data_IF_175742705461
#
_entry.id   IF_175742705461
#
_cell.length_a   1.000
_cell.length_b   1.000
_cell.length_c   1.000
_cell.angle_alpha   90.00
_cell.angle_beta   90.00
_cell.angle_gamma   90.00
#
_symmetry.space_group_name_H-M   'P 1'
#
loop_
_entity.id
_entity.type
_entity.pdbx_description
1 polymer ?
#
# COMPACT_ATOMS: atom_id res chain seq x y z
N UNK A 1 11.45 5.64 -12.39
CA UNK A 1 10.46 5.13 -11.98
C UNK A 1 9.55 4.30 -12.72
N UNK A 2 9.02 3.97 -12.44
CA UNK A 2 7.97 2.79 -13.60
C UNK A 2 6.54 2.93 -13.31
N UNK A 3 5.41 3.53 -13.92
CA UNK A 3 4.30 3.08 -14.38
C UNK A 3 3.61 1.68 -13.82
N UNK A 4 2.99 1.53 -12.54
CA UNK A 4 2.60 0.47 -12.36
C UNK A 4 1.23 0.27 -11.72
N UNK A 5 0.45 -1.18 -11.80
CA UNK A 5 -0.66 -1.57 -11.46
C UNK A 5 -0.41 -2.28 -10.24
N UNK A 6 -0.45 -2.78 -9.13
CA UNK A 6 -0.08 -4.05 -8.27
C UNK A 6 -1.01 -3.92 -7.13
N UNK A 7 -1.41 -5.26 -7.00
CA UNK A 7 -2.78 -5.57 -5.93
C UNK A 7 -2.04 -5.88 -5.07
N UNK A 8 -3.11 -5.45 -3.70
CA UNK A 8 -2.35 -5.86 -2.91
C UNK A 8 -3.37 -5.64 -1.44
N UNK A 9 -2.98 -5.91 -0.05
CA UNK A 9 -3.76 -5.24 1.10
C UNK A 9 -3.44 -4.33 1.61
N UNK A 10 -4.06 -3.48 2.05
CA UNK A 10 -4.12 -2.36 2.32
C UNK A 10 -3.68 -1.89 4.30
N UNK A 11 -2.49 -1.29 4.89
CA UNK A 11 -2.17 -0.93 6.27
C UNK A 11 -2.21 0.32 6.19
N UNK A 12 -3.70 1.05 6.80
CA UNK A 12 -3.68 2.34 7.01
C UNK A 12 -2.09 2.88 8.21
N UNK A 13 -1.47 3.91 7.50
CA UNK A 13 -0.71 5.01 8.23
C UNK A 13 -1.10 5.90 8.84
N UNK A 14 -1.35 6.88 7.81
CA UNK A 14 -2.15 7.99 7.71
C UNK A 14 -3.08 8.24 7.02
N UNK A 15 -4.15 9.30 7.76
CA UNK A 15 -5.67 9.49 7.28
C UNK A 15 -6.46 10.17 8.40
N UNK A 16 -7.57 10.08 7.94
CA UNK A 16 -8.81 10.23 8.71
C UNK A 16 -9.71 9.12 8.69
N UNK A 17 -11.10 9.72 9.35
CA UNK A 17 -11.93 8.41 8.89
C UNK A 17 -12.44 8.46 8.20
N UNK A 18 -12.46 8.83 6.75
CA UNK A 18 -13.20 9.18 5.56
C UNK A 18 -11.91 8.68 4.82
N UNK A 19 -10.48 8.98 4.67
CA UNK A 19 -9.69 8.72 3.26
C UNK A 19 -8.28 8.23 4.22
N UNK A 20 -7.68 7.78 3.44
CA UNK A 20 -6.01 7.43 3.79
C UNK A 20 -5.25 7.86 2.68
N UNK A 21 -4.05 8.55 3.58
CA UNK A 21 -3.39 9.21 2.13
C UNK A 21 -1.65 8.30 2.14
N UNK A 22 -1.66 7.51 3.39
CA UNK A 22 -0.15 7.27 3.53
C UNK A 22 -0.64 5.42 4.12
N UNK A 23 -0.19 4.53 3.33
CA UNK A 23 -0.36 3.14 3.60
C UNK A 23 0.67 2.33 3.43
N UNK A 24 0.95 0.87 3.87
CA UNK A 24 1.60 0.21 3.50
C UNK A 24 0.93 -0.91 2.84
N UNK A 25 1.17 -1.01 1.47
CA UNK A 25 0.68 -2.45 0.53
C UNK A 25 0.98 -3.59 0.57
N UNK A 26 0.65 -4.95 1.29
CA UNK A 26 1.48 -6.33 1.28
C UNK A 26 0.62 -7.24 0.39
N UNK A 27 1.36 -8.07 0.72
CA UNK A 27 0.70 -8.98 -0.26
C UNK A 27 -0.03 -10.38 0.21
N UNK A 28 -0.67 -10.12 1.55
CA UNK A 28 -1.90 -11.07 2.26
C UNK A 28 -2.17 -10.17 2.96
N UNK A 29 -3.13 -10.28 3.38
CA UNK A 29 -4.34 -10.25 4.69
C UNK A 29 -3.45 -10.76 6.10
N UNK A 30 -3.96 -9.45 7.08
CA UNK A 30 -2.41 -9.70 8.52
C UNK A 30 -1.43 -9.70 8.14
N UNK A 31 -0.82 -9.21 7.49
CA UNK A 31 0.60 -9.07 7.70
C UNK A 31 0.79 -8.31 8.39
N UNK A 32 2.11 -7.65 8.96
CA UNK A 32 2.46 -7.28 10.11
C UNK A 32 1.73 -7.39 11.64
N UNK A 33 0.83 -8.31 11.85
CA UNK A 33 -0.26 -8.34 13.23
C UNK A 33 0.67 -9.72 13.49
N UNK A 34 0.98 -10.79 12.78
CA UNK A 34 1.80 -11.82 13.34
C UNK A 34 3.51 -11.80 12.64
N UNK A 35 4.16 -12.54 13.89
CA UNK A 35 5.81 -12.05 12.80
C UNK A 35 6.45 -13.64 12.69
N UNK A 36 7.23 -13.32 11.69
CA UNK A 36 7.78 -12.08 11.35
C UNK A 36 6.86 -11.26 10.29
N UNK A 37 7.44 -10.01 10.01
CA UNK A 37 6.78 -8.99 9.19
C UNK A 37 7.74 -9.45 7.44
N UNK A 38 6.87 -9.44 6.52
CA UNK A 38 7.37 -9.59 5.18
C UNK A 38 8.49 -8.98 5.05
N UNK A 39 9.32 -9.57 4.00
CA UNK A 39 10.49 -8.87 3.73
C UNK A 39 10.90 -7.52 3.31
N UNK A 40 11.41 -6.51 3.31
CA UNK A 40 11.18 -5.29 2.83
C UNK A 40 11.03 -4.69 1.41
N UNK A 41 11.30 -5.88 0.39
CA UNK A 41 11.19 -6.32 -0.69
C UNK A 41 10.27 -6.72 -1.91
N UNK A 42 9.05 -6.89 -0.01
CA UNK A 42 7.43 -7.35 -0.74
C UNK A 42 6.61 -6.40 -0.05
N UNK A 43 6.87 -5.30 0.56
CA UNK A 43 5.90 -4.30 1.24
C UNK A 43 6.48 -2.69 0.48
N UNK A 44 5.50 -2.43 0.18
CA UNK A 44 5.37 -1.02 -0.96
C UNK A 44 4.84 -0.18 0.50
N UNK A 45 5.32 1.27 0.20
CA UNK A 45 5.25 2.21 1.35
C UNK A 45 4.42 2.95 0.10
N UNK A 46 3.13 3.44 0.10
CA UNK A 46 2.18 4.61 -0.64
C UNK A 46 1.73 5.47 -0.42
N UNK A 47 2.47 6.47 -1.10
CA UNK A 47 2.03 7.91 -1.04
C UNK A 47 0.30 8.13 -1.86
N UNK A 48 -0.61 8.67 -1.42
CA UNK A 48 -1.78 8.61 -1.72
C UNK A 48 -2.26 10.39 -1.21
N UNK A 49 -1.40 11.60 -2.15
CA UNK A 49 -1.85 13.09 -1.77
C UNK A 49 -3.52 13.38 -1.93
N UNK A 50 -4.14 12.80 -2.55
CA UNK A 50 -5.36 12.67 -2.70
C UNK A 50 -6.89 12.53 -2.10
N UNK A 51 -6.02 11.41 -1.08
CA UNK A 51 -6.94 10.24 0.20
C UNK A 51 -7.73 9.00 -1.10
N UNK A 52 -7.35 8.16 -0.36
CA UNK A 52 -7.87 6.81 -0.50
C UNK A 52 -9.17 6.60 0.07
N UNK A 53 -10.60 6.50 -0.61
CA UNK A 53 -11.77 6.03 0.15
C UNK A 53 -11.25 4.89 1.47
N UNK A 54 -11.49 4.99 2.61
CA UNK A 54 -10.92 4.01 3.68
C UNK A 54 -12.30 2.81 3.29
N UNK A 55 -13.53 2.98 2.86
CA UNK A 55 -14.75 1.76 2.62
C UNK A 55 -13.86 1.37 1.22
N UNK A 56 -12.93 1.77 0.30
CA UNK A 56 -12.95 0.43 -0.82
C UNK A 56 -11.32 -0.10 -0.05
N UNK A 57 -10.85 0.07 0.92
CA UNK A 57 -9.45 -0.65 1.29
C UNK A 57 -9.78 -1.56 2.43
N UNK A 58 -10.76 -2.65 2.42
CA UNK A 58 -11.17 -3.28 3.14
C UNK A 58 -10.74 -4.53 2.38
N UNK A 59 -10.83 -4.29 1.42
CA UNK A 59 -10.48 -5.90 0.72
C UNK A 59 -9.03 -5.27 -0.12
N UNK A 60 -8.99 -6.48 -1.30
CA UNK A 60 -7.48 -6.54 -2.45
C UNK A 60 -8.03 -5.76 -2.78
N UNK A 61 -7.18 -4.24 -3.21
CA UNK A 61 -7.07 -3.55 -4.11
C UNK A 61 -5.94 -3.33 -5.19
N UNK A 62 -6.26 -2.94 -6.51
CA UNK A 62 -5.14 -2.59 -7.04
C UNK A 62 -4.84 -0.95 -7.08
N UNK A 63 -3.24 -0.88 -6.76
CA UNK A 63 -2.89 0.32 -6.92
C UNK A 63 -1.85 1.09 -8.20
N UNK A 64 -2.51 2.22 -8.53
CA UNK A 64 -2.03 2.96 -9.67
C UNK A 64 -0.98 3.97 -9.39
N UNK A 65 -0.01 4.05 -9.93
CA UNK A 65 0.93 4.92 -10.18
C UNK A 65 2.29 4.43 -9.97
N UNK A 66 3.42 5.36 -9.54
CA UNK A 66 5.06 5.45 -10.15
C UNK A 66 5.58 4.84 -9.11
N UNK A 67 6.33 3.67 -9.22
CA UNK A 67 6.90 2.67 -8.40
C UNK A 67 8.22 3.65 -8.49
N UNK A 68 8.70 3.67 -7.58
CA UNK A 68 10.07 4.29 -6.97
C UNK A 68 11.18 2.79 -6.13
N UNK A 69 11.99 2.91 -6.27
CA UNK A 69 12.93 1.83 -5.61
C UNK A 69 13.88 3.22 -4.20
N UNK A 70 13.16 2.79 -3.59
CA UNK A 70 13.15 3.90 -2.09
C UNK A 70 13.29 3.28 -0.73
N UNK A 71 13.96 3.27 0.01
CA UNK A 71 13.50 2.63 1.28
C UNK A 71 12.72 3.62 2.26
N UNK A 72 11.98 3.04 2.73
CA UNK A 72 11.28 3.30 3.91
C UNK A 72 11.54 2.90 5.19
N UNK A 73 11.74 3.53 6.66
CA UNK A 73 11.66 3.17 7.99
C UNK A 73 10.74 3.37 8.49
N UNK A 74 9.82 2.66 8.27
CA UNK A 74 8.71 3.19 9.01
C UNK A 74 8.18 2.30 10.62
N UNK A 75 7.99 2.76 11.53
CA UNK A 75 7.70 1.79 12.75
C UNK A 75 7.22 0.54 12.87
N UNK A 76 6.16 0.46 11.82
CA UNK A 76 5.59 -1.32 11.37
C UNK A 76 6.31 -1.99 10.40
N UNK A 77 6.85 -1.71 9.47
CA UNK A 77 7.73 -2.48 8.64
C UNK A 77 9.23 -1.51 8.17
N UNK A 78 10.42 -1.61 7.68
CA UNK A 78 11.09 -1.62 6.37
C UNK A 78 10.37 -1.63 5.09
N UNK A 79 10.51 -0.78 4.09
CA UNK A 79 10.00 -1.00 2.96
C UNK A 79 11.33 -0.84 1.84
N UNK A 80 11.37 -1.22 0.68
CA UNK A 80 12.64 -1.44 -0.29
C UNK A 80 11.92 -0.39 -1.83
N UNK A 81 10.23 -0.04 -1.29
CA UNK A 81 9.97 0.15 -2.67
C UNK A 81 8.84 1.37 -2.56
N UNK A 82 8.55 2.50 -3.13
CA UNK A 82 7.51 3.48 -2.52
C UNK A 82 6.46 3.41 -4.23
N UNK A 83 5.43 3.58 -3.61
CA UNK A 83 4.26 4.20 -4.67
C UNK A 83 3.85 5.48 -4.75
N UNK A 84 3.90 6.56 -5.29
CA UNK A 84 3.53 7.66 -5.71
C UNK A 84 1.78 7.46 -6.27
N UNK A 85 0.81 7.20 -5.60
CA UNK A 85 -0.45 6.58 -6.32
C UNK A 85 -1.29 7.76 -6.73
N UNK A 86 -1.92 7.54 -7.37
CA UNK A 86 -2.87 8.30 -8.58
C UNK A 86 -3.87 7.69 -8.50
N UNK A 87 -4.56 6.30 -8.33
CA UNK A 87 -6.13 5.66 -8.61
C UNK A 87 -6.07 4.22 -7.60
N UNK A 88 -7.14 4.49 -7.20
CA UNK A 88 -7.32 2.95 -6.64
C UNK A 88 -8.21 1.96 -7.76
N UNK A 89 -8.35 0.87 -7.86
CA UNK A 89 -9.13 -0.15 -8.21
C UNK A 89 -9.44 -0.84 -7.82
N UNK A 90 -10.78 -1.44 -7.41
CA UNK A 90 -11.41 -3.00 -6.77
C UNK A 90 -10.58 -4.33 -7.80
N UNK A 91 -10.07 -4.96 -6.80
CA UNK A 91 -9.59 -6.52 -8.06
C UNK A 91 -10.43 -6.82 -8.41
N UNK A 92 -10.10 -7.67 -9.34
CA UNK A 92 -11.14 -8.20 -10.53
C UNK A 92 -10.04 -9.43 -10.62
N UNK A 93 -10.76 -10.96 -9.68
CA UNK A 93 -10.27 -12.19 -10.25
C UNK A 93 -10.52 -12.89 -11.39
N UNK A 94 -11.39 -12.17 -12.44
CA UNK A 94 -12.23 -12.69 -13.90
C UNK A 94 -10.71 -12.07 -14.55
#
# INVERSE_FOLDING_TARGET
GSQVKIPGFVIPLEGDANTVTEFLLVPYFGACIHVPPPPPNQIIYVKFPKGAPVQELWDVIYVVGTLKTETINHELAETAYVIEGSKIEAYDDM
#
